data_IF_723882344603
#
_entry.id   IF_723882344603
#
_cell.length_a   1.000
_cell.length_b   1.000
_cell.length_c   1.000
_cell.angle_alpha   90.00
_cell.angle_beta   90.00
_cell.angle_gamma   90.00
#
_symmetry.space_group_name_H-M   'P 1'
#
loop_
_entity.id
_entity.type
_entity.pdbx_description
1 polymer ?
#
# COMPACT_ATOMS: atom_id res chain seq x y z
N UNK A 1 89.25 26.12 9.76
CA UNK A 1 87.95 27.12 10.32
C UNK A 1 87.14 27.39 8.90
N UNK A 2 87.02 27.09 8.00
CA UNK A 2 85.59 27.55 6.77
C UNK A 2 85.39 26.44 6.40
N UNK A 3 84.08 25.94 7.01
CA UNK A 3 83.78 24.89 5.66
C UNK A 3 82.17 24.65 7.52
N UNK A 4 81.56 25.50 7.47
CA UNK A 4 80.07 25.13 8.30
C UNK A 4 78.84 25.96 8.17
N UNK A 5 78.98 26.91 7.12
CA UNK A 5 77.39 27.84 6.58
C UNK A 5 76.88 26.96 5.52
N UNK A 6 76.90 26.45 4.68
CA UNK A 6 76.17 26.06 3.61
C UNK A 6 74.98 24.84 3.71
N UNK A 7 74.60 24.55 5.53
CA UNK A 7 73.18 23.23 5.24
C UNK A 7 72.59 23.77 6.24
N UNK A 8 71.89 24.78 5.92
CA UNK A 8 70.61 25.60 6.47
C UNK A 8 69.46 25.93 5.71
N UNK A 9 69.99 26.38 4.46
CA UNK A 9 69.12 26.98 3.63
C UNK A 9 68.42 25.75 2.56
N UNK A 10 68.73 24.63 2.48
CA UNK A 10 68.60 23.32 1.49
C UNK A 10 67.62 22.36 1.81
N UNK A 11 67.07 22.59 3.04
CA UNK A 11 66.46 21.80 4.09
C UNK A 11 64.68 22.36 3.42
N UNK A 12 64.40 23.68 3.49
CA UNK A 12 63.15 23.81 3.61
C UNK A 12 62.24 24.19 2.47
N UNK A 13 62.80 23.60 1.58
CA UNK A 13 62.23 23.25 -0.33
C UNK A 13 61.91 21.95 -0.54
N UNK A 14 62.15 20.82 0.45
CA UNK A 14 62.27 19.54 -0.50
C UNK A 14 60.68 19.23 0.73
N UNK A 15 59.64 19.94 1.23
CA UNK A 15 58.32 18.87 1.53
C UNK A 15 57.50 19.10 0.87
N UNK A 16 57.43 18.21 -0.01
CA UNK A 16 56.17 17.28 -0.43
C UNK A 16 55.30 18.28 -0.28
N UNK A 17 54.84 19.01 -1.54
CA UNK A 17 53.75 19.09 -2.19
C UNK A 17 53.04 17.74 -2.53
N UNK A 18 52.61 16.98 -1.60
CA UNK A 18 51.65 16.00 -1.90
C UNK A 18 50.84 17.07 -1.42
N UNK A 19 49.60 16.48 -2.99
CA UNK A 19 48.08 17.98 -2.82
C UNK A 19 47.37 16.70 -1.29
N UNK A 20 48.05 16.97 -0.05
CA UNK A 20 47.33 16.58 0.85
C UNK A 20 45.78 17.44 1.01
N UNK A 21 44.76 16.45 0.69
CA UNK A 21 43.32 16.41 0.48
C UNK A 21 43.18 16.96 1.95
N UNK A 22 43.04 18.17 2.04
CA UNK A 22 42.61 18.91 3.57
C UNK A 22 41.56 18.35 3.82
N UNK A 23 42.04 17.29 5.01
CA UNK A 23 41.01 16.72 6.64
C UNK A 23 39.67 17.59 6.47
N UNK A 24 38.68 16.97 6.11
CA UNK A 24 37.21 18.07 6.02
C UNK A 24 37.25 17.98 8.02
N UNK A 25 37.10 19.45 8.00
CA UNK A 25 36.88 20.05 9.45
C UNK A 25 35.64 19.74 9.57
N UNK A 26 34.42 19.59 9.44
CA UNK A 26 33.08 19.24 9.85
C UNK A 26 32.74 18.72 10.46
N UNK A 27 33.44 17.64 11.23
CA UNK A 27 33.35 17.15 12.77
C UNK A 27 33.80 17.99 13.89
N UNK A 28 34.98 19.09 13.44
CA UNK A 28 34.99 19.83 14.98
C UNK A 28 33.80 21.13 15.01
N UNK A 29 33.05 21.43 14.42
CA UNK A 29 31.47 21.79 14.53
C UNK A 29 30.81 21.66 15.06
N UNK A 30 30.36 20.67 13.73
CA UNK A 30 29.21 19.56 13.63
C UNK A 30 29.52 18.38 14.38
N UNK A 31 29.08 18.21 15.60
CA UNK A 31 29.16 17.05 16.40
C UNK A 31 29.01 15.52 16.33
N UNK A 32 28.76 15.47 14.67
CA UNK A 32 28.09 14.31 14.01
C UNK A 32 28.69 12.70 14.05
N UNK A 33 28.56 11.96 14.17
CA UNK A 33 29.57 10.29 13.69
C UNK A 33 28.46 9.80 12.48
N UNK A 34 29.64 9.68 11.52
CA UNK A 34 28.61 8.64 10.43
C UNK A 34 28.96 7.12 10.48
N UNK A 35 28.25 6.41 10.53
CA UNK A 35 27.77 5.47 11.14
C UNK A 35 27.05 4.18 9.57
N UNK A 36 27.25 2.99 9.57
CA UNK A 36 26.89 2.39 8.78
C UNK A 36 27.72 2.15 7.36
N UNK A 37 26.92 1.71 6.31
CA UNK A 37 27.67 1.50 5.34
C UNK A 37 28.49 2.69 4.32
N UNK A 38 28.12 3.93 4.74
CA UNK A 38 28.53 5.04 4.30
C UNK A 38 29.51 5.73 5.77
N UNK A 39 30.16 5.27 6.74
CA UNK A 39 30.73 5.49 7.69
C UNK A 39 32.42 6.46 7.10
N UNK A 40 32.54 5.37 6.59
CA UNK A 40 34.34 5.74 5.66
C UNK A 40 34.09 6.97 5.03
N UNK A 41 32.76 7.70 4.53
CA UNK A 41 32.86 8.69 3.44
C UNK A 41 33.59 10.35 4.47
N UNK A 42 33.50 10.75 3.64
CA UNK A 42 33.94 12.31 3.85
C UNK A 42 32.64 12.73 4.05
N UNK A 43 32.27 14.43 5.01
CA UNK A 43 31.27 14.57 4.95
C UNK A 43 30.97 15.39 3.42
N UNK A 44 31.38 15.75 2.78
CA UNK A 44 31.63 16.42 1.31
C UNK A 44 31.50 15.78 0.75
N UNK A 45 31.38 13.80 0.49
CA UNK A 45 31.00 13.27 -0.52
C UNK A 45 29.59 13.38 -0.64
N UNK A 46 29.25 13.52 0.21
CA UNK A 46 27.12 13.86 0.59
C UNK A 46 26.92 15.16 0.25
N UNK A 47 27.53 16.11 0.99
CA UNK A 47 27.26 17.61 1.40
C UNK A 47 28.05 18.41 -0.06
N UNK A 48 28.56 17.85 -1.05
CA UNK A 48 29.16 18.26 -2.37
C UNK A 48 30.60 19.35 -1.61
N UNK A 49 30.47 19.90 -1.14
CA UNK A 49 31.72 21.36 -1.08
C UNK A 49 31.21 22.26 -0.04
N UNK A 50 32.39 22.69 0.88
CA UNK A 50 32.42 24.03 1.23
C UNK A 50 31.61 25.20 0.91
N UNK A 51 31.69 25.44 -0.31
CA UNK A 51 30.67 26.57 -1.06
C UNK A 51 29.82 26.42 -1.30
N UNK A 52 29.17 25.37 -1.58
CA UNK A 52 28.15 24.70 -1.68
C UNK A 52 27.08 23.74 -1.18
N UNK A 53 27.36 23.38 0.43
CA UNK A 53 27.39 22.63 1.64
C UNK A 53 25.56 22.68 1.25
N UNK A 54 25.06 20.79 0.70
CA UNK A 54 24.02 20.81 1.00
C UNK A 54 23.23 20.66 2.62
N UNK A 55 22.25 21.25 2.73
CA UNK A 55 21.79 21.11 4.27
C UNK A 55 20.91 19.87 4.49
N UNK A 56 20.15 19.27 3.08
CA UNK A 56 19.92 17.93 3.03
C UNK A 56 20.57 17.36 1.74
N UNK A 57 21.17 16.36 1.68
CA UNK A 57 21.61 15.95 0.32
C UNK A 57 20.77 14.90 0.12
N UNK A 58 19.75 14.38 0.51
CA UNK A 58 19.28 13.17 0.65
C UNK A 58 17.60 13.02 -0.15
N UNK A 59 17.55 14.86 0.25
CA UNK A 59 16.13 15.61 0.02
C UNK A 59 15.81 15.34 -1.77
N UNK A 60 14.39 15.20 -2.28
CA UNK A 60 13.53 14.71 -3.16
C UNK A 60 14.00 16.29 -3.65
N UNK A 61 13.24 17.29 -3.19
CA UNK A 61 13.34 19.06 -3.43
C UNK A 61 14.62 19.16 -4.50
N UNK A 62 15.75 18.59 -4.59
CA UNK A 62 17.33 18.50 -4.28
C UNK A 62 17.62 17.28 -5.34
N UNK A 63 16.76 16.68 -5.70
CA UNK A 63 17.11 15.49 -6.75
C UNK A 63 17.99 14.46 -6.02
N UNK A 64 18.21 14.48 -4.56
CA UNK A 64 18.80 13.90 -3.76
C UNK A 64 20.44 13.83 -4.31
N UNK A 65 21.09 15.17 -4.76
CA UNK A 65 22.36 15.27 -5.13
C UNK A 65 23.33 14.69 -4.29
N UNK A 66 23.19 14.67 -3.20
CA UNK A 66 24.01 13.75 -2.32
C UNK A 66 24.44 12.49 -2.47
N UNK A 67 23.25 11.98 -3.29
CA UNK A 67 23.27 10.78 -3.25
C UNK A 67 23.39 9.85 -4.26
N UNK A 68 22.99 10.78 -5.86
CA UNK A 68 22.39 10.25 -7.10
C UNK A 68 23.71 10.23 -7.56
N UNK A 69 25.20 11.18 -7.45
CA UNK A 69 26.29 10.70 -7.97
C UNK A 69 26.58 9.23 -7.69
N UNK A 70 26.59 9.03 -6.88
CA UNK A 70 26.97 7.31 -6.64
C UNK A 70 25.62 6.41 -6.97
N UNK A 71 24.46 6.62 -6.76
CA UNK A 71 23.61 5.40 -6.70
C UNK A 71 22.82 6.50 -8.10
N UNK A 72 23.72 6.21 -9.04
CA UNK A 72 22.96 6.65 -10.24
C UNK A 72 21.31 5.92 -10.95
N UNK A 73 20.53 7.01 -11.60
CA UNK A 73 19.43 6.44 -11.74
C UNK A 73 18.01 6.33 -10.58
N UNK A 74 18.62 6.60 -9.31
CA UNK A 74 17.53 6.40 -8.06
C UNK A 74 16.67 7.11 -7.55
N UNK A 75 17.32 8.81 -8.59
CA UNK A 75 16.89 10.07 -8.29
C UNK A 75 14.96 9.88 -8.99
N UNK A 76 15.11 8.88 -9.62
CA UNK A 76 13.95 8.82 -10.97
C UNK A 76 12.63 8.00 -10.10
N UNK A 77 12.76 7.78 -8.49
CA UNK A 77 12.07 7.09 -7.84
C UNK A 77 11.20 8.19 -7.48
N UNK A 78 11.22 10.21 -7.83
CA UNK A 78 10.49 11.02 -7.01
C UNK A 78 9.57 11.15 -7.92
N UNK A 79 10.08 10.85 -9.24
CA UNK A 79 9.70 10.96 -10.28
C UNK A 79 7.95 9.75 -10.63
N UNK A 80 8.08 8.96 -9.87
CA UNK A 80 7.09 7.86 -9.85
C UNK A 80 5.92 8.03 -8.89
N UNK A 81 4.85 6.66 -9.24
CA UNK A 81 3.99 7.01 -7.86
C UNK A 81 4.03 7.20 -6.26
N UNK A 82 5.51 6.91 -5.77
CA UNK A 82 5.83 7.06 -4.62
C UNK A 82 6.57 8.37 -3.98
N UNK A 83 6.67 9.22 -5.09
CA UNK A 83 7.26 10.73 -5.24
C UNK A 83 6.04 11.19 -5.48
N UNK A 84 5.79 11.53 -6.53
CA UNK A 84 4.56 11.99 -7.28
C UNK A 84 3.12 11.61 -6.39
N UNK A 85 2.34 10.77 -6.78
CA UNK A 85 1.14 10.55 -6.34
C UNK A 85 0.31 11.44 -6.96
N UNK A 86 0.39 11.61 -8.46
CA UNK A 86 -0.73 12.48 -9.20
C UNK A 86 -2.21 11.62 -9.31
N UNK A 87 -2.07 10.01 -9.01
CA UNK A 87 -3.55 9.83 -8.79
C UNK A 87 -4.17 10.26 -7.90
N UNK A 88 -3.57 9.96 -6.62
CA UNK A 88 -4.21 10.39 -5.41
C UNK A 88 -4.20 12.02 -5.15
N UNK A 89 -3.80 12.68 -5.62
CA UNK A 89 -3.67 14.67 -6.02
C UNK A 89 -5.16 14.55 -6.68
N UNK A 90 -4.93 14.17 -7.96
CA UNK A 90 -6.34 14.18 -9.17
C UNK A 90 -7.72 13.49 -8.54
N UNK A 91 -7.50 12.46 -7.39
CA UNK A 91 -8.44 11.99 -7.03
C UNK A 91 -9.15 12.96 -5.56
N UNK A 92 -8.09 13.51 -4.56
CA UNK A 92 -8.82 14.35 -3.85
C UNK A 92 -9.43 15.84 -4.67
N UNK A 93 -8.58 16.53 -5.72
CA UNK A 93 -9.17 17.47 -6.09
C UNK A 93 -10.26 17.41 -6.98
N UNK A 94 -10.85 16.24 -7.23
CA UNK A 94 -11.88 15.66 -7.81
C UNK A 94 -13.07 15.55 -6.91
N UNK A 95 -12.70 15.26 -5.97
CA UNK A 95 -13.75 14.71 -4.74
C UNK A 95 -13.75 15.79 -3.29
N UNK A 96 -13.72 15.59 -2.52
CA UNK A 96 -13.56 16.31 -1.28
C UNK A 96 -12.65 17.67 -1.24
N UNK A 97 -11.62 17.69 -2.16
CA UNK A 97 -10.68 18.70 -2.59
C UNK A 97 -12.08 20.60 -3.02
N UNK A 98 -13.08 19.48 -3.67
CA UNK A 98 -14.05 20.60 -3.83
C UNK A 98 -14.44 21.39 -2.86
N UNK A 99 -14.42 21.14 -1.44
CA UNK A 99 -15.26 21.26 -0.63
C UNK A 99 -14.18 22.34 0.53
N UNK A 100 -12.84 21.39 0.20
CA UNK A 100 -11.49 21.68 1.12
C UNK A 100 -9.97 21.53 0.20
N UNK A 101 -10.14 22.59 -0.39
CA UNK A 101 -8.67 22.53 -1.03
C UNK A 101 -7.64 21.93 -0.30
N UNK A 102 -7.38 22.41 0.74
CA UNK A 102 -6.09 21.96 1.53
C UNK A 102 -6.24 20.57 2.12
N UNK A 103 -7.37 19.88 1.80
CA UNK A 103 -7.47 18.65 2.86
C UNK A 103 -6.37 17.41 2.40
N UNK A 104 -5.76 17.43 0.70
CA UNK A 104 -4.97 16.75 0.52
C UNK A 104 -2.73 17.25 1.63
N UNK A 105 -2.93 18.03 1.64
CA UNK A 105 -1.70 18.88 2.29
C UNK A 105 -1.92 18.20 4.10
N UNK A 106 -3.40 18.56 4.29
CA UNK A 106 -3.15 18.29 5.81
C UNK A 106 -3.31 16.73 5.90
N UNK A 107 -3.80 15.99 4.85
CA UNK A 107 -3.96 14.53 5.22
C UNK A 107 -3.79 13.74 4.56
N UNK A 108 -2.88 13.91 3.74
CA UNK A 108 -2.48 13.06 3.06
C UNK A 108 -1.00 13.11 2.68
N UNK A 109 -0.70 14.51 2.95
CA UNK A 109 1.25 14.72 2.78
C UNK A 109 2.45 13.70 3.76
N UNK A 110 1.53 13.21 4.82
CA UNK A 110 2.98 12.34 5.27
C UNK A 110 3.19 11.37 5.02
N UNK A 111 2.46 10.90 3.93
CA UNK A 111 2.77 8.93 3.51
C UNK A 111 3.71 9.29 2.44
N UNK A 112 4.33 10.71 1.77
CA UNK A 112 5.64 10.62 0.55
C UNK A 112 6.55 10.44 0.58
N UNK A 113 7.29 10.13 -0.52
CA UNK A 113 8.76 10.30 -0.14
C UNK A 113 9.40 11.22 -0.22
N UNK A 114 9.67 12.25 0.79
CA UNK A 114 10.36 13.31 0.66
C UNK A 114 11.93 13.38 0.35
N UNK A 115 12.55 12.12 0.21
CA UNK A 115 14.07 11.75 0.32
C UNK A 115 14.28 10.58 0.84
N UNK A 116 15.88 9.71 -0.05
CA UNK A 116 16.07 8.87 0.53
C UNK A 116 16.39 8.26 1.76
N UNK A 117 15.96 9.26 2.34
CA UNK A 117 16.22 8.62 4.39
C UNK A 117 15.07 8.09 4.57
N UNK A 118 13.65 8.32 4.19
CA UNK A 118 12.48 7.76 4.34
C UNK A 118 12.70 6.20 4.29
N UNK A 119 13.18 5.91 3.74
CA UNK A 119 13.34 4.22 3.46
C UNK A 119 14.99 3.25 4.46
N UNK A 120 15.77 4.44 4.38
CA UNK A 120 17.05 4.25 4.71
C UNK A 120 17.01 4.11 6.28
N UNK A 121 16.16 5.34 6.59
CA UNK A 121 16.19 5.58 7.67
C UNK A 121 17.64 6.52 8.53
N UNK A 122 17.38 6.89 9.73
CA UNK A 122 18.79 7.29 10.67
C UNK A 122 18.29 8.96 11.04
N UNK A 123 19.52 9.70 11.31
CA UNK A 123 19.48 10.87 10.99
C UNK A 123 20.26 11.61 10.28
N UNK A 124 19.92 11.40 8.86
CA UNK A 124 21.33 11.37 7.41
C UNK A 124 21.92 10.75 7.81
N UNK A 125 22.76 10.82 9.27
CA UNK A 125 24.49 9.94 9.16
C UNK A 125 24.71 8.94 9.61
N UNK A 126 23.00 8.00 9.65
CA UNK A 126 23.09 6.18 10.11
C UNK A 126 22.39 5.93 9.62
N UNK A 127 22.38 5.64 8.19
CA UNK A 127 22.00 5.24 7.25
C UNK A 127 22.12 3.89 7.06
N UNK A 128 21.35 3.07 6.91
CA UNK A 128 21.34 1.52 6.58
C UNK A 128 20.44 1.22 5.99
N UNK A 129 21.24 -0.10 5.00
CA UNK A 129 19.72 -0.56 4.32
C UNK A 129 19.03 -0.81 4.56
N UNK A 130 17.89 -0.44 3.60
CA UNK A 130 16.18 -0.81 4.21
C UNK A 130 15.65 -2.08 4.20
N UNK A 131 15.24 -2.14 5.41
CA UNK A 131 14.38 -3.31 5.37
C UNK A 131 13.13 -3.34 5.41
N UNK A 132 12.24 -4.49 5.48
CA UNK A 132 10.59 -4.31 5.40
C UNK A 132 9.92 -3.46 6.17
N UNK A 133 10.52 -2.99 7.49
CA UNK A 133 10.29 -2.06 8.57
C UNK A 133 9.46 -0.62 8.07
N UNK A 134 10.87 -0.25 7.34
CA UNK A 134 10.65 0.49 6.44
C UNK A 134 9.51 1.00 5.53
N UNK A 135 9.11 0.25 4.76
CA UNK A 135 8.06 0.46 3.89
C UNK A 135 6.76 0.13 4.59
N UNK A 136 6.50 0.02 5.67
CA UNK A 136 5.33 0.06 6.60
C UNK A 136 5.19 1.23 7.23
N UNK A 137 6.24 2.56 6.76
CA UNK A 137 5.62 3.65 7.05
C UNK A 137 4.71 4.43 6.46
N UNK A 138 4.30 3.95 5.19
CA UNK A 138 3.60 4.08 4.71
C UNK A 138 2.74 2.64 3.62
N UNK A 139 3.39 1.67 3.42
CA UNK A 139 2.32 0.73 3.46
C UNK A 139 1.83 -0.24 4.78
N UNK A 140 1.13 0.35 5.08
CA UNK A 140 0.31 -0.16 6.24
C UNK A 140 -1.71 0.54 6.32
N UNK A 141 -1.70 -0.92 6.56
CA UNK A 141 -3.54 -0.95 7.22
C UNK A 141 -4.29 -0.79 5.96
N UNK A 142 -4.80 0.10 5.06
CA UNK A 142 -5.22 0.04 4.00
C UNK A 142 -4.51 -0.13 3.03
N UNK A 143 -3.47 0.41 2.88
CA UNK A 143 -2.37 0.39 2.02
C UNK A 143 -1.83 -0.81 2.11
N UNK A 144 -1.58 -2.06 1.01
CA UNK A 144 -0.34 -3.02 1.02
C UNK A 144 0.75 -3.09 1.24
N UNK A 145 0.94 -4.18 2.26
CA UNK A 145 2.08 -4.22 2.90
C UNK A 145 2.49 -5.03 4.06
N UNK A 146 1.49 -4.51 5.18
CA UNK A 146 1.73 -5.04 6.50
C UNK A 146 0.36 -6.45 6.60
N UNK A 147 -0.09 -6.71 5.39
CA UNK A 147 -0.69 -7.99 5.25
C UNK A 147 0.04 -9.34 5.01
N UNK A 148 1.03 -8.69 4.54
CA UNK A 148 2.60 -9.64 4.23
C UNK A 148 2.92 -10.59 5.08
N UNK A 149 2.77 -9.87 6.38
CA UNK A 149 3.02 -10.51 7.58
C UNK A 149 1.88 -10.33 8.87
N UNK A 150 0.85 -10.78 8.05
CA UNK A 150 -0.40 -11.11 8.82
C UNK A 150 -1.19 -9.90 9.36
N UNK A 151 -0.95 -8.86 8.98
CA UNK A 151 -1.17 -7.42 10.33
C UNK A 151 -2.35 -7.02 10.01
N UNK A 152 -3.94 -7.16 9.76
CA UNK A 152 -4.68 -6.66 9.42
C UNK A 152 -5.29 -4.92 10.52
N UNK A 153 -6.08 -4.70 9.71
CA UNK A 153 -6.62 -2.62 10.12
C UNK A 153 -7.55 -3.24 10.80
N UNK A 154 -7.63 -3.27 12.13
CA UNK A 154 -8.89 -2.60 13.06
C UNK A 154 -9.91 -1.53 12.24
N UNK A 155 -11.01 -2.20 13.61
CA UNK A 155 -12.14 -1.23 13.20
C UNK A 155 -11.81 0.61 14.07
N UNK A 156 -11.96 1.39 13.44
CA UNK A 156 -11.69 2.51 13.96
C UNK A 156 -12.22 3.23 14.93
N UNK A 157 -12.87 3.23 15.66
CA UNK A 157 -13.96 3.08 17.22
C UNK A 157 -12.62 2.70 18.46
N UNK A 158 -12.61 3.47 19.13
CA UNK A 158 -11.22 3.15 19.98
C UNK A 158 -11.63 1.64 20.86
N UNK A 159 -12.95 1.12 20.82
CA UNK A 159 -12.83 0.38 21.51
C UNK A 159 -12.24 -1.13 20.83
N UNK A 160 -12.41 -1.12 20.06
CA UNK A 160 -11.67 -1.98 19.04
C UNK A 160 -10.09 -1.79 19.28
N UNK A 161 -9.20 -0.83 19.21
CA UNK A 161 -8.30 -0.54 19.10
C UNK A 161 -7.03 -1.15 20.77
N UNK A 162 -7.08 -2.78 20.19
CA UNK A 162 -6.64 -3.17 21.57
C UNK A 162 -5.56 -4.70 21.18
N UNK A 163 -4.66 -4.63 21.75
CA UNK A 163 -3.63 -5.83 21.61
C UNK A 163 -2.51 -5.38 21.40
N UNK A 164 -1.72 -6.32 20.26
CA UNK A 164 -0.27 -6.25 19.74
C UNK A 164 -0.15 -4.62 18.91
N UNK A 165 0.80 -3.80 18.91
CA UNK A 165 0.90 -2.97 18.01
C UNK A 165 2.29 -2.82 17.30
N UNK A 166 1.92 -2.37 16.06
CA UNK A 166 2.98 -2.42 15.20
C UNK A 166 2.88 -1.06 14.49
N UNK A 167 4.01 -0.50 14.29
CA UNK A 167 4.16 0.80 13.50
C UNK A 167 2.85 2.10 13.90
N UNK A 168 2.83 1.67 15.22
CA UNK A 168 2.19 3.18 15.62
C UNK A 168 0.24 2.42 15.65
N UNK A 169 0.18 1.34 15.30
CA UNK A 169 -1.25 1.00 15.61
C UNK A 169 -1.27 -0.38 15.36
N UNK A 170 -2.47 -0.66 16.58
CA UNK A 170 -3.15 -1.56 16.95
C UNK A 170 -3.75 -3.05 15.92
N UNK A 171 -3.47 -3.76 15.60
CA UNK A 171 -4.36 -4.73 14.50
C UNK A 171 -4.52 -5.94 14.95
N UNK A 172 -4.99 -6.57 13.89
CA UNK A 172 -6.05 -7.75 14.17
C UNK A 172 -4.88 -8.77 13.55
N UNK A 173 -4.52 -10.11 14.46
CA UNK A 173 -3.27 -10.85 13.96
C UNK A 173 -4.10 -11.96 12.88
N UNK A 174 -3.66 -12.17 11.48
CA UNK A 174 -4.44 -12.93 10.24
C UNK A 174 -3.35 -14.04 10.24
N UNK A 175 -3.65 -14.56 9.08
CA UNK A 175 -2.41 -15.74 8.60
C UNK A 175 -1.76 -15.00 7.76
N UNK A 176 -0.49 -14.85 7.74
CA UNK A 176 0.57 -14.39 7.27
C UNK A 176 0.76 -14.67 5.62
N UNK A 177 1.35 -14.04 4.78
CA UNK A 177 1.63 -14.81 2.93
C UNK A 177 2.94 -15.91 3.64
N UNK A 178 2.42 -17.11 3.02
CA UNK A 178 3.72 -18.23 2.67
C UNK A 178 5.34 -17.92 2.60
N UNK A 179 5.29 -16.76 1.77
CA UNK A 179 6.45 -16.69 1.11
C UNK A 179 7.20 -15.39 2.76
N UNK A 180 6.42 -14.80 3.45
CA UNK A 180 6.51 -14.21 4.75
C UNK A 180 7.37 -14.92 5.75
N UNK A 181 6.46 -16.32 5.48
CA UNK A 181 6.52 -17.40 6.70
C UNK A 181 8.21 -17.89 6.29
N UNK A 182 8.57 -18.24 5.01
CA UNK A 182 9.27 -18.67 4.71
C UNK A 182 10.99 -17.53 4.49
N UNK A 183 10.38 -16.34 5.22
CA UNK A 183 11.54 -15.27 4.79
C UNK A 183 11.77 -15.06 4.05
N UNK A 184 11.20 -15.03 3.04
CA UNK A 184 11.55 -13.40 1.76
C UNK A 184 10.50 -12.11 2.52
N UNK A 185 11.82 -11.70 2.32
CA UNK A 185 11.73 -9.78 2.52
C UNK A 185 10.59 -9.53 0.79
N UNK A 186 10.32 -8.01 1.27
CA UNK A 186 9.58 -7.06 0.27
C UNK A 186 10.40 -7.05 -0.64
N UNK A 187 11.61 -6.72 -0.79
CA UNK A 187 12.99 -6.65 -1.82
C UNK A 187 13.52 -7.88 -2.35
N UNK A 188 12.87 -8.69 -2.21
CA UNK A 188 13.03 -10.35 -3.37
C UNK A 188 12.28 -10.32 -4.40
N UNK A 189 10.62 -9.57 -4.07
CA UNK A 189 9.75 -9.03 -5.37
C UNK A 189 10.32 -7.87 -5.68
N UNK A 190 10.36 -6.65 -4.94
CA UNK A 190 10.52 -5.37 -5.42
C UNK A 190 11.76 -4.43 -5.19
N UNK A 191 12.74 -5.09 -6.28
CA UNK A 191 14.26 -4.67 -6.58
C UNK A 191 14.18 -2.77 -6.47
N UNK A 192 14.99 -2.22 -5.74
CA UNK A 192 15.02 -1.02 -6.07
C UNK A 192 15.27 -0.17 -7.79
N UNK A 193 15.83 -1.19 -8.83
CA UNK A 193 15.64 -1.20 -9.87
C UNK A 193 14.41 -1.18 -10.72
N UNK A 194 13.98 -1.91 -10.15
CA UNK A 194 12.32 -2.31 -10.83
C UNK A 194 11.58 -1.06 -9.82
N UNK A 195 11.73 -0.49 -8.84
CA UNK A 195 11.23 0.62 -8.31
C UNK A 195 11.25 2.18 -9.22
N UNK A 196 12.79 2.30 -9.48
CA UNK A 196 13.36 3.51 -9.79
C UNK A 196 13.30 3.42 -11.51
N UNK A 197 12.92 2.47 -12.13
CA UNK A 197 11.96 2.24 -13.48
C UNK A 197 10.28 2.80 -12.83
N UNK A 198 10.09 2.47 -12.42
CA UNK A 198 7.96 2.95 -11.80
C UNK A 198 7.69 1.59 -11.95
N UNK A 199 7.94 0.84 -11.76
CA UNK A 199 7.21 -0.88 -12.17
C UNK A 199 7.19 -1.18 -10.84
N UNK A 200 5.78 -2.47 -11.02
CA UNK A 200 5.07 -2.66 -9.72
C UNK A 200 6.02 -3.76 -8.59
N UNK A 201 7.09 -4.22 -9.45
CA UNK A 201 7.41 -5.34 -9.16
C UNK A 201 8.67 -6.20 -10.53
N UNK A 202 9.55 -6.57 -9.58
CA UNK A 202 10.60 -7.06 -10.30
C UNK A 202 10.24 -8.47 -10.53
N UNK A 203 9.63 -8.93 -10.24
CA UNK A 203 9.22 -10.90 -10.11
C UNK A 203 7.80 -10.59 -10.02
N UNK A 204 7.40 -11.75 -10.71
CA UNK A 204 6.05 -12.31 -10.47
C UNK A 204 6.27 -13.66 -9.71
N UNK A 205 4.66 -14.46 -9.84
CA UNK A 205 4.59 -16.02 -9.38
C UNK A 205 5.36 -16.60 -10.44
N UNK A 206 5.64 -16.47 -11.57
CA UNK A 206 6.11 -17.96 -12.75
C UNK A 206 7.57 -17.55 -12.60
N UNK A 207 8.22 -16.22 -12.28
CA UNK A 207 9.54 -16.41 -12.35
C UNK A 207 9.92 -17.57 -11.04
N UNK A 208 9.43 -17.60 -10.25
CA UNK A 208 9.76 -18.76 -9.11
C UNK A 208 8.99 -19.76 -9.18
N UNK A 209 7.78 -20.02 -9.73
CA UNK A 209 7.03 -21.34 -9.35
C UNK A 209 6.36 -22.10 -10.70
N UNK A 210 6.79 -22.98 -10.95
CA UNK A 210 6.64 -23.78 -12.23
C UNK A 210 4.91 -24.66 -11.53
N UNK A 211 3.76 -24.09 -12.87
CA UNK A 211 2.63 -25.28 -12.45
C UNK A 211 2.67 -26.02 -12.49
N UNK A 212 2.01 -26.95 -11.60
CA UNK A 212 2.42 -28.21 -11.41
C UNK A 212 0.56 -28.48 -11.82
N UNK A 213 0.71 -29.21 -13.06
CA UNK A 213 -0.47 -30.30 -13.33
C UNK A 213 -1.25 -31.20 -12.63
N UNK A 214 -0.56 -31.48 -11.75
CA UNK A 214 -1.15 -32.79 -10.38
C UNK A 214 -2.56 -31.73 -10.36
N UNK A 215 -2.57 -30.33 -9.68
CA UNK A 215 -3.36 -29.52 -8.67
C UNK A 215 -4.64 -29.74 -10.17
N UNK A 216 -5.70 -30.01 -9.54
CA UNK A 216 -6.66 -30.00 -10.56
C UNK A 216 -6.97 -28.70 -11.39
N UNK A 217 -6.82 -27.57 -10.45
CA UNK A 217 -7.44 -26.12 -11.13
C UNK A 217 -6.25 -25.79 -12.17
N UNK A 218 -4.93 -26.29 -11.97
CA UNK A 218 -3.73 -25.97 -12.77
C UNK A 218 -4.61 -26.63 -13.97
N UNK A 219 -4.84 -27.78 -14.15
CA UNK A 219 -4.90 -28.24 -15.84
C UNK A 219 -6.31 -27.77 -16.49
N UNK A 220 -7.30 -26.88 -15.61
CA UNK A 220 -8.50 -26.01 -16.33
C UNK A 220 -7.26 -24.78 -16.99
N UNK A 221 -7.12 -24.85 -18.20
CA UNK A 221 -6.45 -24.38 -18.92
C UNK A 221 -6.91 -22.37 -19.57
N UNK A 222 -8.25 -22.41 -18.46
CA UNK A 222 -9.00 -21.03 -18.39
C UNK A 222 -8.73 -20.49 -17.30
N UNK A 223 -8.03 -21.50 -16.09
CA UNK A 223 -7.88 -20.77 -14.87
C UNK A 223 -6.68 -19.85 -15.35
N UNK A 224 -5.47 -21.02 -15.76
CA UNK A 224 -4.24 -20.33 -15.95
C UNK A 224 -3.97 -19.39 -17.01
N UNK A 225 -5.41 -19.00 -18.01
CA UNK A 225 -4.77 -18.20 -18.64
C UNK A 225 -5.59 -16.73 -18.52
N UNK A 226 -7.01 -17.66 -17.68
CA UNK A 226 -7.77 -15.85 -17.66
C UNK A 226 -8.10 -15.32 -15.70
N UNK A 227 -7.17 -16.13 -14.82
CA UNK A 227 -6.83 -15.51 -13.61
C UNK A 227 -5.52 -15.10 -13.45
N UNK A 228 -5.41 -13.98 -12.71
CA UNK A 228 -4.36 -14.16 -11.83
C UNK A 228 -4.05 -15.01 -10.67
N UNK A 229 -2.60 -15.57 -10.87
CA UNK A 229 -2.57 -16.59 -9.70
C UNK A 229 -2.91 -16.06 -8.39
N UNK A 230 -2.58 -14.61 -7.88
CA UNK A 230 -3.21 -14.84 -6.38
C UNK A 230 -5.03 -14.48 -6.70
N UNK A 231 -5.52 -14.37 -7.49
CA UNK A 231 -7.09 -14.93 -7.41
C UNK A 231 -7.54 -15.77 -6.74
N UNK A 232 -6.92 -16.65 -6.94
CA UNK A 232 -7.20 -18.03 -6.31
C UNK A 232 -6.16 -17.80 -4.55
N UNK A 233 -4.98 -17.55 -4.91
CA UNK A 233 -4.15 -18.12 -3.99
C UNK A 233 -4.17 -16.48 -2.69
N UNK A 234 -4.69 -15.68 -2.51
CA UNK A 234 -5.08 -15.25 -1.67
C UNK A 234 -6.31 -15.39 -0.41
N UNK A 235 -5.82 -15.57 0.64
CA UNK A 235 -6.18 -16.08 1.31
C UNK A 235 -7.66 -14.98 2.19
N UNK A 236 -6.85 -14.02 2.46
CA UNK A 236 -7.82 -13.24 2.91
C UNK A 236 -7.34 -11.36 2.28
N UNK A 237 -8.35 -10.12 2.54
CA UNK A 237 -7.33 -8.95 2.29
C UNK A 237 -8.76 -7.64 3.06
N UNK A 238 -7.57 -6.74 3.26
CA UNK A 238 -8.10 -5.56 3.79
C UNK A 238 -8.74 -5.05 2.63
N UNK A 239 -10.47 -4.90 3.54
CA UNK A 239 -11.28 -4.28 2.64
C UNK A 239 -12.20 -3.34 3.85
N UNK A 240 -12.50 -1.83 3.41
CA UNK A 240 -12.92 -1.20 3.79
C UNK A 240 -14.27 -0.53 2.63
N UNK A 241 -15.64 -0.86 2.88
CA UNK A 241 -16.87 -0.47 2.80
C UNK A 241 -17.61 0.95 3.54
N UNK A 242 -17.45 1.81 2.52
CA UNK A 242 -17.97 3.20 3.21
C UNK A 242 -17.25 3.92 3.58
N UNK A 243 -16.54 4.50 3.25
CA UNK A 243 -15.67 5.53 4.06
C UNK A 243 -16.37 6.76 4.53
N UNK A 244 -16.46 7.06 5.41
CA UNK A 244 -17.06 8.79 5.79
C UNK A 244 -15.83 9.59 6.58
N UNK A 245 -16.18 10.80 5.58
CA UNK A 245 -15.25 12.22 6.15
C UNK A 245 -16.51 13.04 6.60
N UNK A 246 -16.24 13.07 7.45
CA UNK A 246 -17.30 14.06 8.33
C UNK A 246 -16.53 15.64 8.77
N UNK A 247 -16.70 16.84 8.24
CA UNK A 247 -15.56 17.96 8.58
C UNK A 247 -16.99 18.50 9.64
N UNK A 248 -16.80 19.42 11.17
CA UNK A 248 -17.28 20.11 11.53
C UNK A 248 -16.63 20.98 11.96
N UNK A 249 -17.79 21.79 12.16
CA UNK A 249 -17.13 23.45 12.39
C UNK A 249 -17.98 24.25 13.52
N UNK A 250 -17.15 24.44 14.98
CA UNK A 250 -18.21 25.26 15.86
C UNK A 250 -19.12 24.22 16.23
N UNK A 251 -18.76 22.71 16.41
CA UNK A 251 -20.07 22.22 16.61
C UNK A 251 -19.29 20.98 17.76
N UNK A 252 -20.22 20.96 19.30
CA UNK A 252 -19.69 19.99 19.94
C UNK A 252 -20.06 18.16 19.58
N UNK A 253 -20.76 17.88 18.83
CA UNK A 253 -21.26 16.85 18.17
C UNK A 253 -19.92 16.12 17.71
N UNK A 254 -18.83 16.41 17.66
CA UNK A 254 -17.70 15.77 16.89
C UNK A 254 -16.96 14.80 18.46
N UNK A 255 -17.25 15.81 19.70
CA UNK A 255 -16.58 14.75 20.84
C UNK A 255 -17.87 13.58 20.99
N UNK A 256 -18.52 13.22 20.56
CA UNK A 256 -19.73 12.15 20.97
C UNK A 256 -18.67 11.27 19.79
N UNK A 257 -17.81 11.22 18.73
CA UNK A 257 -17.48 10.51 18.46
C UNK A 257 -15.72 9.74 18.95
N UNK A 258 -16.00 8.59 19.55
CA UNK A 258 -14.99 8.12 19.88
C UNK A 258 -14.60 7.08 18.75
N UNK A 259 -13.53 7.16 17.87
CA UNK A 259 -12.50 6.75 17.00
C UNK A 259 -11.42 7.19 17.00
N UNK A 260 -10.20 6.55 16.11
CA UNK A 260 -8.62 6.81 16.47
C UNK A 260 -8.48 8.02 15.35
N UNK A 261 -9.35 8.02 14.37
CA UNK A 261 -8.69 9.04 13.57
C UNK A 261 -9.88 10.49 14.16
N UNK A 262 -9.95 10.98 15.46
CA UNK A 262 -10.95 12.20 15.66
C UNK A 262 -9.66 13.34 15.89
N UNK A 263 -9.27 13.95 14.80
CA UNK A 263 -8.18 15.46 14.87
C UNK A 263 -8.55 16.30 13.39
N UNK A 264 -8.27 17.60 14.89
CA UNK A 264 -8.68 19.23 14.31
C UNK A 264 -10.11 19.17 13.94
N UNK A 265 -10.20 19.55 12.95
CA UNK A 265 -11.85 19.70 12.49
C UNK A 265 -12.22 18.42 11.38
N UNK A 266 -11.36 17.47 11.22
CA UNK A 266 -12.23 16.44 10.75
C UNK A 266 -12.26 15.31 11.48
N UNK A 267 -13.33 14.15 11.26
CA UNK A 267 -13.14 12.54 11.42
C UNK A 267 -13.50 11.75 10.57
N UNK A 268 -12.88 10.70 10.77
CA UNK A 268 -12.75 9.38 9.72
C UNK A 268 -13.32 8.54 10.17
N UNK A 269 -14.61 7.66 9.46
CA UNK A 269 -14.65 6.42 9.81
C UNK A 269 -15.52 5.82 8.63
N UNK A 270 -15.62 4.60 8.90
CA UNK A 270 -15.87 3.44 7.77
C UNK A 270 -17.30 2.47 8.31
N UNK A 271 -18.34 2.23 7.36
CA UNK A 271 -19.52 1.38 7.32
C UNK A 271 -19.26 0.38 8.04
N UNK A 272 -18.37 -0.80 7.35
CA UNK A 272 -17.95 -1.81 7.71
C UNK A 272 -16.26 -2.24 7.19
N UNK A 273 -15.33 -2.81 7.91
CA UNK A 273 -14.45 -3.75 7.07
C UNK A 273 -14.18 -4.96 7.55
N UNK A 274 -13.77 -5.48 6.61
CA UNK A 274 -14.26 -7.33 6.21
C UNK A 274 -12.21 -7.49 6.06
N UNK A 275 -11.90 -8.32 6.65
CA UNK A 275 -10.68 -9.46 6.34
C UNK A 275 -11.20 -11.09 5.92
N UNK A 276 -12.04 -11.45 5.37
CA UNK A 276 -11.98 -11.86 4.92
C UNK A 276 -11.58 -12.27 3.07
N UNK A 277 -12.16 -13.19 2.29
CA UNK A 277 -11.83 -13.07 0.33
C UNK A 277 -12.08 -12.08 -0.53
N UNK A 278 -10.98 -11.14 -0.56
CA UNK A 278 -11.52 -10.29 -1.22
C UNK A 278 -12.72 -10.60 -2.57
N UNK A 279 -13.37 -9.52 -3.01
CA UNK A 279 -13.96 -9.77 -4.31
C UNK A 279 -13.47 -9.54 -5.60
N UNK A 280 -14.03 -10.05 -6.54
CA UNK A 280 -13.15 -10.73 -8.23
C UNK A 280 -13.66 -9.82 -8.93
N UNK A 281 -12.83 -9.00 -9.71
CA UNK A 281 -13.34 -8.49 -11.12
C UNK A 281 -12.12 -8.60 -12.09
N UNK A 282 -12.15 -8.05 -13.40
CA UNK A 282 -11.05 -7.98 -14.23
C UNK A 282 -10.20 -6.56 -14.40
N UNK A 283 -8.81 -7.51 -13.85
CA UNK A 283 -7.39 -6.10 -14.50
C UNK A 283 -7.63 -5.21 -15.05
N UNK A 284 -6.77 -4.98 -15.82
CA UNK A 284 -6.33 -3.74 -16.66
C UNK A 284 -5.68 -4.71 -17.82
N UNK A 285 -5.22 -5.93 -17.66
CA UNK A 285 -5.01 -7.35 -18.61
C UNK A 285 -5.62 -8.37 -19.08
N UNK A 286 -7.74 -8.14 -18.39
CA UNK A 286 -8.55 -8.79 -18.89
C UNK A 286 -8.21 -9.77 -17.60
N UNK A 287 -7.87 -10.23 -16.90
CA UNK A 287 -7.95 -11.30 -16.10
C UNK A 287 -8.25 -11.37 -14.80
N UNK A 288 -8.94 -12.28 -14.56
CA UNK A 288 -9.62 -12.40 -13.20
C UNK A 288 -8.69 -11.66 -12.07
N UNK A 289 -9.36 -10.77 -11.16
CA UNK A 289 -8.16 -10.94 -9.95
C UNK A 289 -8.72 -9.90 -8.76
N UNK A 290 -8.38 -10.12 -7.83
CA UNK A 290 -8.84 -9.17 -6.65
C UNK A 290 -8.94 -8.11 -6.48
N UNK A 291 -10.63 -6.95 -6.16
CA UNK A 291 -10.56 -6.08 -6.18
C UNK A 291 -11.12 -5.55 -4.81
N UNK A 292 -11.54 -4.61 -4.39
CA UNK A 292 -11.65 -4.30 -3.14
C UNK A 292 -12.13 -2.59 -3.47
N UNK A 293 -12.90 -1.75 -2.11
CA UNK A 293 -12.83 -0.76 -2.40
C UNK A 293 -11.39 0.09 -2.38
N UNK A 294 -11.40 1.25 -3.16
CA UNK A 294 -10.48 1.99 -3.38
C UNK A 294 -10.92 3.02 -2.49
N UNK A 295 -12.00 3.94 -3.13
CA UNK A 295 -12.94 4.97 -1.91
C UNK A 295 -14.65 5.04 -2.64
N UNK A 296 -15.32 3.99 -1.76
CA UNK A 296 -16.78 4.60 -1.05
C UNK A 296 -16.55 5.55 -0.28
N UNK A 297 -16.54 6.91 -0.92
CA UNK A 297 -16.50 7.85 -0.19
C UNK A 297 -17.56 8.68 -0.23
N UNK A 298 -18.06 8.82 0.97
CA UNK A 298 -19.08 9.83 1.80
C UNK A 298 -18.65 10.83 2.72
N UNK A 299 -19.13 12.07 2.74
CA UNK A 299 -18.76 13.16 3.03
C UNK A 299 -19.94 14.04 3.70
N UNK A 300 -20.23 14.34 4.58
CA UNK A 300 -21.04 15.33 5.78
C UNK A 300 -20.48 16.36 6.06
N UNK A 301 -20.86 17.57 6.32
CA UNK A 301 -20.16 18.84 6.98
C UNK A 301 -21.84 19.57 7.89
N UNK A 302 -21.04 19.53 8.76
CA UNK A 302 -21.73 19.65 10.16
C UNK A 302 -20.82 21.07 10.74
N UNK A 303 -21.79 21.99 10.73
CA UNK A 303 -21.78 23.35 11.22
C UNK A 303 -22.77 23.67 12.80
N UNK A 304 -22.66 24.27 13.92
CA UNK A 304 -22.87 24.66 14.74
C UNK A 304 -24.30 23.25 15.20
N UNK A 305 -23.90 22.03 15.12
CA UNK A 305 -24.42 20.83 15.57
C UNK A 305 -25.32 20.44 14.55
N UNK A 306 -25.75 20.85 13.12
CA UNK A 306 -26.14 20.54 12.26
C UNK A 306 -25.93 20.30 10.94
N UNK A 307 -26.18 19.56 9.61
CA UNK A 307 -25.86 18.94 8.60
C UNK A 307 -26.08 20.25 7.84
N UNK A 308 -24.76 20.97 7.16
CA UNK A 308 -25.18 21.75 5.73
C UNK A 308 -24.68 21.07 4.63
N UNK A 309 -24.90 22.12 3.99
CA UNK A 309 -24.58 21.85 2.07
C UNK A 309 -25.37 20.76 2.10
N UNK A 310 -26.65 20.74 1.82
CA UNK A 310 -27.45 20.33 1.16
C UNK A 310 -27.58 19.69 -0.61
N UNK A 311 -27.57 18.22 -0.43
CA UNK A 311 -28.13 17.98 -2.66
C UNK A 311 -28.67 16.70 -2.62
N UNK A 312 -28.72 17.28 -3.85
CA UNK A 312 -30.25 16.00 -4.32
C UNK A 312 -29.56 14.62 -5.35
N UNK A 313 -30.15 13.91 -4.58
CA UNK A 313 -29.80 12.49 -5.26
C UNK A 313 -31.01 11.54 -5.38
N UNK A 314 -31.32 11.01 -6.60
CA UNK A 314 -32.35 10.41 -6.72
C UNK A 314 -33.73 11.26 -6.51
N UNK A 315 -33.96 12.19 -6.83
CA UNK A 315 -35.27 13.33 -6.29
C UNK A 315 -35.31 13.43 -4.96
N UNK A 316 -34.13 13.09 -4.20
CA UNK A 316 -34.33 13.73 -2.77
C UNK A 316 -33.41 14.28 -1.85
N UNK A 317 -33.89 15.43 -1.57
CA UNK A 317 -32.56 16.47 -0.90
C UNK A 317 -32.72 15.71 0.40
N UNK A 318 -31.00 15.69 0.37
CA UNK A 318 -29.88 15.11 1.59
C UNK A 318 -29.39 16.16 2.11
N UNK A 319 -29.05 15.80 3.54
CA UNK A 319 -27.82 16.71 4.34
C UNK A 319 -26.72 15.78 4.49
N UNK A 320 -27.11 14.68 4.53
CA UNK A 320 -25.38 13.88 5.12
C UNK A 320 -24.75 12.98 3.95
N UNK A 321 -24.12 12.20 4.43
CA UNK A 321 -23.37 11.09 3.29
C UNK A 321 -23.49 11.29 2.36
N UNK A 322 -22.89 12.62 1.18
CA UNK A 322 -22.83 13.24 0.00
C UNK A 322 -21.94 11.88 -0.19
N UNK A 323 -22.05 10.99 -1.47
CA UNK A 323 -21.17 10.30 -2.49
C UNK A 323 -20.82 11.11 -3.08
N UNK A 324 -18.90 10.89 -3.01
CA UNK A 324 -18.08 11.85 -3.33
C UNK A 324 -17.58 10.74 -4.66
N UNK A 325 -17.59 9.23 -4.29
CA UNK A 325 -17.23 8.26 -4.90
C UNK A 325 -17.35 6.86 -4.88
N UNK A 326 -17.58 6.59 -6.05
CA UNK A 326 -17.82 4.96 -5.38
C UNK A 326 -16.82 3.91 -6.48
N UNK A 327 -15.41 4.19 -5.85
CA UNK A 327 -14.38 3.52 -7.03
C UNK A 327 -13.67 2.47 -6.18
N UNK A 328 -13.46 1.45 -6.59
CA UNK A 328 -12.76 -0.05 -6.41
C UNK A 328 -11.71 0.31 -7.15
N UNK A 329 -10.44 -0.45 -7.09
CA UNK A 329 -9.62 -1.25 -7.59
C UNK A 329 -8.99 -2.56 -7.53
N UNK A 330 -8.49 -2.82 -8.44
CA UNK A 330 -7.58 -4.52 -8.56
C UNK A 330 -6.55 -4.62 -8.01
N UNK A 331 -5.85 -5.37 -7.53
CA UNK A 331 -4.93 -5.24 -6.55
C UNK A 331 -4.15 -6.78 -6.52
N UNK A 332 -3.32 -6.79 -5.48
CA UNK A 332 -2.43 -7.82 -5.08
C UNK A 332 -2.92 -7.97 -3.52
N UNK A 333 -3.13 -8.54 -2.57
CA UNK A 333 -3.33 -8.69 -1.51
C UNK A 333 -2.16 -8.97 -0.39
N UNK A 334 -1.61 -9.71 -1.31
CA UNK A 334 0.10 -9.85 -0.41
C UNK A 334 -0.46 -10.72 0.69
N UNK A 335 -1.12 -11.95 0.80
CA UNK A 335 -1.97 -13.00 1.29
C UNK A 335 -1.87 -14.39 0.87
N UNK A 336 -0.80 -14.67 0.01
CA UNK A 336 -0.56 -15.98 -0.92
C UNK A 336 -0.27 -17.03 0.19
N UNK A 337 -1.18 -18.13 0.22
CA UNK A 337 -1.45 -19.52 0.23
C UNK A 337 -1.12 -20.50 -0.70
N UNK A 338 0.01 -21.85 0.57
CA UNK A 338 -0.58 -22.81 -0.36
C UNK A 338 -2.16 -23.52 -0.94
N UNK A 339 -2.93 -23.32 -0.23
CA UNK A 339 -4.16 -24.02 -0.02
C UNK A 339 -4.83 -22.61 -0.69
N UNK A 340 -6.14 -22.75 -1.64
CA UNK A 340 -6.85 -22.04 -2.30
C UNK A 340 -8.71 -22.71 -1.66
N UNK A 341 -9.56 -21.51 -2.12
CA UNK A 341 -11.09 -21.57 -2.19
C UNK A 341 -11.28 -22.72 -3.01
N UNK A 342 -12.37 -23.12 -2.35
CA UNK A 342 -13.06 -24.40 -2.90
C UNK A 342 -13.77 -23.92 -3.89
N UNK A 343 -14.06 -24.72 -5.01
CA UNK A 343 -14.69 -24.25 -6.55
C UNK A 343 -15.67 -23.70 -6.02
N UNK A 344 -17.14 -23.91 -5.54
CA UNK A 344 -18.02 -23.35 -4.71
C UNK A 344 -17.51 -21.64 -4.68
N UNK A 345 -16.02 -21.28 -3.74
CA UNK A 345 -15.95 -19.88 -3.50
C UNK A 345 -15.90 -19.00 -4.56
N UNK A 346 -15.85 -19.18 -6.22
CA UNK A 346 -16.04 -18.57 -6.99
C UNK A 346 -16.92 -19.34 -8.36
N UNK A 347 -17.76 -19.87 -8.41
CA UNK A 347 -19.02 -20.04 -8.99
C UNK A 347 -20.16 -20.35 -8.77
N UNK A 348 -20.37 -20.35 -7.35
CA UNK A 348 -21.41 -20.44 -6.75
C UNK A 348 -21.38 -18.93 -5.19
N UNK A 349 -21.18 -18.37 -5.86
CA UNK A 349 -20.69 -16.60 -5.25
C UNK A 349 -21.51 -15.72 -5.67
N UNK A 350 -22.40 -15.15 -6.02
CA UNK A 350 -22.44 -14.21 -6.90
C UNK A 350 -21.84 -12.71 -6.10
N UNK A 351 -22.10 -12.59 -4.76
CA UNK A 351 -21.24 -11.95 -3.98
C UNK A 351 -19.71 -11.18 -4.23
N UNK A 352 -19.24 -12.50 -4.63
CA UNK A 352 -17.79 -12.36 -4.59
C UNK A 352 -17.33 -11.08 -6.31
N UNK A 353 -18.78 -11.27 -7.36
CA UNK A 353 -18.36 -10.68 -7.89
C UNK A 353 -19.22 -9.05 -8.23
N UNK A 354 -19.86 -8.75 -6.64
CA UNK A 354 -20.50 -7.65 -6.70
C UNK A 354 -21.79 -7.94 -7.18
N UNK A 355 -22.74 -8.86 -7.31
CA UNK A 355 -23.81 -9.27 -7.86
C UNK A 355 -24.73 -9.82 -6.73
N UNK A 356 -24.83 -9.63 -6.31
CA UNK A 356 -25.39 -9.73 -4.77
C UNK A 356 -27.06 -9.37 -5.24
N UNK A 357 -27.63 -10.57 -4.63
CA UNK A 357 -29.29 -10.23 -5.17
C UNK A 357 -29.82 -9.32 -3.73
N UNK A 358 -31.15 -8.19 -4.45
CA UNK A 358 -31.39 -7.45 -4.06
C UNK A 358 -32.11 -8.39 -2.55
N UNK A 359 -32.81 -9.92 -2.14
CA UNK A 359 -33.44 -10.14 -1.22
C UNK A 359 -32.01 -11.06 -0.35
N UNK A 360 -30.69 -10.98 -0.81
CA UNK A 360 -29.49 -11.35 0.04
C UNK A 360 -28.78 -10.67 0.72
N UNK A 361 -29.53 -9.35 0.54
CA UNK A 361 -28.92 -7.62 1.76
C UNK A 361 -28.77 -7.56 2.33
N UNK A 362 -28.06 -8.19 3.55
CA UNK A 362 -28.20 -7.78 4.87
C UNK A 362 -28.24 -5.61 5.12
N UNK A 363 -27.08 -5.40 4.35
CA UNK A 363 -26.96 -4.03 4.12
C UNK A 363 -27.75 -2.63 3.65
N UNK A 364 -28.90 -2.23 4.22
CA UNK A 364 -29.43 -1.74 4.02
C UNK A 364 -29.33 -0.17 3.46
N UNK A 365 -28.31 -0.20 2.74
CA UNK A 365 -27.56 1.67 2.87
C UNK A 365 -28.50 2.84 2.73
N UNK A 366 -29.59 2.53 1.83
CA UNK A 366 -30.58 3.47 1.56
C UNK A 366 -31.63 3.59 2.84
N UNK A 367 -32.02 2.67 4.04
CA UNK A 367 -32.87 3.11 4.97
C UNK A 367 -31.25 3.82 5.97
N UNK A 368 -30.49 3.65 6.05
CA UNK A 368 -28.95 4.36 6.68
C UNK A 368 -28.78 5.72 6.10
N UNK A 369 -29.44 6.20 4.97
CA UNK A 369 -29.68 7.50 4.48
C UNK A 369 -28.02 7.27 3.63
N UNK A 370 -27.82 6.85 2.79
CA UNK A 370 -26.52 6.64 1.79
C UNK A 370 -27.30 6.32 0.65
N UNK A 371 -26.55 6.70 -0.72
CA UNK A 371 -27.48 6.59 -2.02
C UNK A 371 -26.76 5.79 -3.24
N UNK A 372 -25.39 4.43 -2.56
CA UNK A 372 -25.47 3.73 -3.30
C UNK A 372 -26.51 2.41 -2.97
N UNK A 373 -27.15 1.14 -3.86
CA UNK A 373 -28.05 0.62 -3.62
C UNK A 373 -27.58 -0.87 -2.40
N UNK A 374 -25.76 -1.03 -2.69
CA UNK A 374 -25.48 -2.11 -1.73
C UNK A 374 -24.10 -1.78 -2.22
N UNK A 375 -23.19 -2.16 -1.54
CA UNK A 375 -21.73 -2.37 -1.59
C UNK A 375 -21.24 -3.81 -2.31
N UNK A 376 -22.43 -4.69 -2.65
CA UNK A 376 -21.88 -5.36 -3.36
C UNK A 376 -23.16 -5.74 -4.87
N UNK A 377 -23.21 -4.39 -5.24
CA UNK A 377 -23.81 -3.99 -6.31
C UNK A 377 -23.03 -3.07 -7.40
N UNK A 378 -22.85 -3.12 -8.54
CA UNK A 378 -22.33 -2.34 -9.45
C UNK A 378 -22.68 -1.08 -9.83
N UNK A 379 -23.93 -0.51 -9.89
CA UNK A 379 -24.75 0.40 -9.89
C UNK A 379 -24.34 1.38 -9.14
N UNK A 380 -23.60 2.33 -10.35
CA UNK A 380 -23.04 3.66 -9.60
C UNK A 380 -21.57 3.38 -9.26
N UNK A 381 -21.01 2.33 -9.35
CA UNK A 381 -19.92 2.03 -8.88
C UNK A 381 -18.60 2.02 -10.24
N UNK A 382 -17.35 1.97 -9.95
CA UNK A 382 -16.43 1.52 -11.13
C UNK A 382 -15.30 0.80 -10.45
N UNK A 383 -14.49 -0.03 -11.43
CA UNK A 383 -13.08 -0.19 -11.11
C UNK A 383 -12.22 0.74 -11.82
N UNK A 384 -10.70 1.47 -11.12
CA UNK A 384 -10.39 2.61 -11.80
C UNK A 384 -9.35 1.65 -12.33
N UNK A 385 -8.75 0.62 -12.46
CA UNK A 385 -7.76 -0.01 -13.53
C UNK A 385 -8.45 -1.60 -13.49
N UNK A 386 -9.23 -1.35 -14.24
CA UNK A 386 -10.07 -2.79 -14.90
C UNK A 386 -11.33 -2.30 -14.73
N UNK A 387 -12.07 -3.40 -14.28
CA UNK A 387 -13.95 -3.89 -14.82
C UNK A 387 -14.03 -4.51 -13.60
N UNK A 388 -15.65 -4.50 -13.45
CA UNK A 388 -16.05 -5.27 -12.99
C UNK A 388 -16.47 -6.69 -13.65
N UNK A 389 -16.87 -8.12 -13.13
CA UNK A 389 -17.03 -9.13 -13.94
C UNK A 389 -18.21 -8.73 -14.86
N UNK A 390 -18.77 -9.23 -16.67
CA UNK A 390 -19.46 -9.19 -16.76
C UNK A 390 -20.61 -10.60 -16.64
N UNK A 391 -22.16 -9.43 -16.21
CA UNK A 391 -23.09 -10.68 -16.15
C UNK A 391 -22.81 -11.95 -17.16
N UNK A 392 -22.74 -11.62 -18.21
CA UNK A 392 -22.62 -12.92 -19.10
C UNK A 392 -21.69 -13.63 -18.97
N UNK A 393 -20.25 -13.44 -19.07
CA UNK A 393 -19.30 -13.65 -18.14
C UNK A 393 -19.48 -14.89 -16.79
N UNK A 394 -19.66 -14.37 -15.72
CA UNK A 394 -20.67 -14.57 -14.92
C UNK A 394 -21.31 -15.51 -14.75
N UNK A 395 -22.39 -15.80 -15.39
CA UNK A 395 -23.28 -17.12 -15.85
C UNK A 395 -22.57 -17.93 -16.68
N UNK A 396 -21.36 -18.24 -17.28
CA UNK A 396 -20.63 -18.75 -17.50
C UNK A 396 -20.03 -19.49 -16.92
N UNK A 397 -19.26 -18.53 -16.19
CA UNK A 397 -18.29 -19.13 -14.73
C UNK A 397 -19.08 -20.28 -13.65
N UNK A 398 -20.40 -19.55 -13.61
CA UNK A 398 -21.30 -20.39 -12.34
C UNK A 398 -21.86 -21.25 -13.11
N UNK A 399 -22.10 -21.79 -14.56
CA UNK A 399 -22.79 -22.89 -15.21
C UNK A 399 -22.41 -24.20 -14.57
N UNK A 400 -22.89 -25.49 -14.06
CA UNK A 400 -22.66 -26.32 -13.75
C UNK A 400 -22.65 -27.44 -14.41
N UNK A 401 -21.63 -27.40 -15.59
CA UNK A 401 -21.34 -28.31 -16.59
C UNK A 401 -21.18 -29.54 -15.97
N UNK A 402 -21.02 -30.68 -16.98
CA UNK A 402 -20.48 -31.89 -16.73
C UNK A 402 -18.66 -32.17 -16.29
N UNK A 403 -17.99 -31.29 -16.32
CA UNK A 403 -16.55 -31.28 -16.17
C UNK A 403 -16.62 -30.26 -14.77
N UNK A 404 -17.27 -29.27 -14.65
CA UNK A 404 -17.29 -28.40 -13.67
C UNK A 404 -17.73 -29.77 -12.42
N UNK A 405 -18.37 -30.54 -12.38
CA UNK A 405 -18.93 -31.76 -11.29
C UNK A 405 -17.83 -32.49 -11.20
N UNK A 406 -17.41 -33.21 -12.39
CA UNK A 406 -16.10 -34.08 -12.21
C UNK A 406 -15.38 -33.24 -11.93
N UNK A 407 -14.63 -32.21 -11.73
CA UNK A 407 -13.21 -31.90 -11.17
C UNK A 407 -13.99 -31.54 -9.71
N UNK A 408 -14.97 -31.09 -9.44
CA UNK A 408 -15.33 -30.18 -8.27
C UNK A 408 -14.85 -31.38 -7.23
N UNK A 409 -15.66 -32.82 -7.84
CA UNK A 409 -15.70 -34.33 -7.04
C UNK A 409 -14.16 -35.17 -7.03
N UNK A 410 -13.59 -34.67 -7.64
CA UNK A 410 -11.79 -35.04 -8.08
C UNK A 410 -11.26 -34.20 -6.73
N UNK A 411 -11.26 -32.85 -6.47
CA UNK A 411 -10.79 -32.05 -5.48
C UNK A 411 -11.31 -32.33 -4.30
N UNK A 412 -12.55 -32.41 -4.05
CA UNK A 412 -13.01 -33.09 -2.63
C UNK A 412 -12.69 -34.55 -2.09
N UNK A 413 -11.79 -35.58 -3.11
CA UNK A 413 -11.35 -36.75 -2.92
C UNK A 413 -10.18 -36.37 -2.62
N UNK A 414 -9.46 -35.80 -3.56
CA UNK A 414 -7.97 -35.39 -3.15
C UNK A 414 -8.21 -34.74 -1.64
N UNK A 415 -8.87 -33.95 -0.98
CA UNK A 415 -8.74 -33.11 0.42
C UNK A 415 -9.44 -34.30 0.97
N UNK A 416 -10.39 -35.15 1.21
CA UNK A 416 -9.90 -36.13 2.20
C UNK A 416 -9.70 -37.32 2.09
N UNK A 417 -8.66 -37.42 1.29
CA UNK A 417 -7.67 -38.01 1.32
C UNK A 417 -6.57 -37.72 2.18
N UNK A 418 -5.85 -36.28 1.72
CA UNK A 418 -4.95 -35.32 2.68
C UNK A 418 -5.34 -35.28 4.08
N UNK A 419 -6.72 -35.32 4.51
CA UNK A 419 -6.99 -35.11 5.71
C UNK A 419 -6.76 -36.54 6.54
N UNK A 420 -7.08 -37.66 6.04
CA UNK A 420 -7.19 -39.47 6.47
C UNK A 420 -5.58 -39.17 6.40
N UNK A 421 -4.51 -38.98 5.65
CA UNK A 421 -3.21 -38.97 5.91
C UNK A 421 -2.58 -38.58 6.90
N UNK A 422 -3.07 -37.07 7.24
CA UNK A 422 -2.77 -35.97 8.15
C UNK A 422 -3.03 -36.28 9.51
N UNK A 423 -4.17 -37.09 9.57
CA UNK A 423 -4.74 -37.38 11.00
C UNK A 423 -4.30 -39.07 11.89
N UNK A 424 -3.27 -39.19 10.41
CA UNK A 424 -2.50 -40.81 11.11
C UNK A 424 -1.34 -40.14 12.45
N UNK A 425 -1.14 -40.63 13.58
CA UNK A 425 -0.58 -40.11 14.33
C UNK A 425 0.74 -40.74 14.23
#
# INVERSE_FOLDING_TARGET
MRWMMLCIAACWLALSATPGRAAENCKVCHRVTLEGVHARLACLSCHLSESATLANPAAAAGGAQGCSGCHAGYARLFDHAMGTRDRERRFVERSIGRFDAGFFENRCGSCHLAGCTDCHGGSGHRLKRAGDRACFACHKGYFVGTDYYGMAPREDSLRYQRGEVAYGQSFLKMTPDVHAEAGLRCAACHSMTSLAAGEKASKGCRDCHRVSQKVVEHRIAAHLEKLECYACHSAWAAQEYGTFWLRFTDSTLQEEFEVKENAGNYLKSAYLRKQDAPPLGINAAGKVSPIRPQFLLYFSDIRNDRAVGGWTAGGQDLLENRLLAAEWKTFFPHTVRRGTVMCEGCHDTPRRYLLEAPQDRIYQLQADGMTLPSFWDRSGQKVVNGDFLPMARYRRVAAKTQEYQRAYLEKWQQLIKHVEASSSP
#
